data_IF_655205334780
#
_entry.id   IF_655205334780
#
_cell.length_a   1.000
_cell.length_b   1.000
_cell.length_c   1.000
_cell.angle_alpha   90.00
_cell.angle_beta   90.00
_cell.angle_gamma   90.00
#
_symmetry.space_group_name_H-M   'P 1'
#
loop_
_entity.id
_entity.type
_entity.pdbx_description
1 polymer ?
#
# COMPACT_ATOMS: atom_id res chain seq x y z
N UNK A 1 -5.32 -11.10 8.13
CA UNK A 1 -5.58 -11.38 9.49
C UNK A 1 -4.47 -11.80 10.54
N UNK A 2 -3.41 -10.80 11.65
CA UNK A 2 -2.11 -11.22 12.03
C UNK A 2 -1.40 -10.01 11.40
N UNK A 3 -1.12 -9.13 10.57
CA UNK A 3 -0.26 -8.03 10.24
C UNK A 3 -0.53 -6.79 10.35
N UNK A 4 -1.59 -6.73 11.53
CA UNK A 4 -2.07 -5.00 11.75
C UNK A 4 -1.14 -4.53 12.06
N UNK A 5 -1.80 -2.83 11.96
CA UNK A 5 -0.56 -2.15 12.70
C UNK A 5 -0.91 -2.45 13.96
N UNK A 6 0.30 -2.02 14.68
CA UNK A 6 0.53 -1.63 16.32
C UNK A 6 -0.25 -0.96 16.87
N UNK A 7 -1.11 -1.82 17.52
CA UNK A 7 -2.52 -0.79 18.36
C UNK A 7 -2.11 0.55 19.02
N UNK A 8 -0.95 0.91 19.45
CA UNK A 8 -0.44 2.01 19.88
C UNK A 8 -0.57 3.08 19.07
N UNK A 9 0.14 2.91 17.66
CA UNK A 9 -0.53 3.56 16.33
C UNK A 9 -1.66 3.83 16.43
N UNK A 10 -2.29 2.80 16.00
CA UNK A 10 -3.72 2.35 15.58
C UNK A 10 -4.11 4.02 16.68
N UNK A 11 -4.35 3.83 18.34
CA UNK A 11 -4.82 4.90 18.44
C UNK A 11 -4.55 5.89 18.56
N UNK A 12 -3.13 6.66 18.64
CA UNK A 12 -2.42 7.95 17.79
C UNK A 12 -3.16 8.02 16.83
N UNK A 13 -3.12 7.14 15.57
CA UNK A 13 -3.84 7.72 14.38
C UNK A 13 -5.38 8.51 14.80
N UNK A 14 -6.09 7.29 15.39
CA UNK A 14 -7.57 7.53 15.41
C UNK A 14 -7.42 8.90 16.54
N UNK A 15 -6.75 9.52 17.31
CA UNK A 15 -7.11 10.89 18.08
C UNK A 15 -6.73 11.63 16.81
N UNK A 16 -5.53 11.59 15.71
CA UNK A 16 -5.01 12.63 14.77
C UNK A 16 -6.33 12.65 13.99
N UNK A 17 -7.13 11.88 13.00
CA UNK A 17 -8.08 11.81 12.55
C UNK A 17 -8.85 12.26 12.94
N UNK A 18 -9.49 11.93 14.26
CA UNK A 18 -10.77 12.65 15.01
C UNK A 18 -10.43 14.54 14.90
N UNK A 19 -9.29 14.94 15.16
CA UNK A 19 -8.66 16.28 15.51
C UNK A 19 -8.32 16.55 14.38
N UNK A 20 -8.02 16.82 13.22
CA UNK A 20 -8.03 16.91 12.21
C UNK A 20 -9.27 16.72 10.78
N UNK A 21 -10.16 16.55 11.38
CA UNK A 21 -11.58 16.06 10.82
C UNK A 21 -11.10 14.56 9.60
N UNK A 22 -10.26 14.19 9.68
CA UNK A 22 -10.05 12.99 7.89
C UNK A 22 -10.52 11.90 8.68
N UNK A 23 -10.62 10.78 7.43
CA UNK A 23 -11.71 9.32 7.47
C UNK A 23 -10.24 8.70 7.77
N UNK A 24 -10.27 7.82 8.86
CA UNK A 24 -9.69 6.36 9.26
C UNK A 24 -10.36 5.18 8.87
N UNK A 25 -9.71 4.12 8.14
CA UNK A 25 -10.62 2.91 7.85
C UNK A 25 -8.95 1.66 7.60
N UNK A 26 -9.61 1.10 8.53
CA UNK A 26 -8.78 0.04 8.54
C UNK A 26 -10.14 -1.63 8.44
N UNK A 27 -9.28 -2.10 7.35
CA UNK A 27 -9.99 -3.63 6.58
C UNK A 27 -9.32 -4.34 6.34
N UNK A 28 -9.49 -5.40 5.97
CA UNK A 28 -8.86 -6.62 5.49
C UNK A 28 -9.44 -6.95 4.01
N UNK A 29 -10.36 -5.96 3.35
CA UNK A 29 -10.39 -6.46 1.83
C UNK A 29 -10.16 -5.54 1.36
N UNK A 30 -8.84 -5.92 0.33
CA UNK A 30 -8.19 -4.75 -0.50
C UNK A 30 -9.12 -4.12 -1.44
N UNK A 31 -10.30 -4.48 -2.22
CA UNK A 31 -11.25 -3.75 -2.74
C UNK A 31 -11.76 -2.46 -2.02
N UNK A 32 -12.44 -2.72 -0.59
CA UNK A 32 -12.89 -1.86 -0.32
C UNK A 32 -11.68 -1.00 0.61
N UNK A 33 -10.30 -1.22 0.52
CA UNK A 33 -9.44 -0.48 0.79
C UNK A 33 -9.21 0.83 -0.25
N UNK A 34 -9.17 0.15 -1.49
CA UNK A 34 -9.35 0.93 -2.58
C UNK A 34 -10.29 2.16 -3.25
N UNK A 35 -11.51 1.46 -2.74
CA UNK A 35 -12.96 2.14 -2.86
C UNK A 35 -12.60 3.48 -3.22
N UNK A 36 -12.55 4.11 -4.17
CA UNK A 36 -12.74 5.83 -4.40
C UNK A 36 -11.15 6.31 -3.70
N UNK A 37 -10.29 5.69 -3.99
CA UNK A 37 -9.20 5.83 -2.94
C UNK A 37 -8.40 6.67 -4.49
N UNK A 38 -7.59 7.89 -4.05
CA UNK A 38 -6.74 8.75 -5.08
C UNK A 38 -5.54 8.27 -5.01
N UNK A 39 -4.77 7.80 -3.59
CA UNK A 39 -3.56 7.13 -4.45
C UNK A 39 -3.32 5.47 -3.59
N UNK A 40 -3.00 4.78 -4.50
CA UNK A 40 -2.90 3.58 -4.24
C UNK A 40 -1.62 3.17 -3.92
N UNK A 41 -1.09 2.41 -2.28
CA UNK A 41 0.57 2.46 -1.95
C UNK A 41 0.44 0.86 -1.58
N UNK A 42 1.30 0.30 -1.88
CA UNK A 42 2.16 -0.72 -1.43
C UNK A 42 3.34 -1.39 -1.08
N UNK A 43 3.77 -1.88 -0.50
CA UNK A 43 5.42 -2.05 -0.20
C UNK A 43 5.10 -4.02 0.05
N UNK A 44 6.97 -4.31 -0.47
CA UNK A 44 7.13 -6.05 -0.12
C UNK A 44 6.64 -6.33 0.76
N UNK A 45 5.87 -7.57 0.99
CA UNK A 45 5.57 -7.97 1.87
C UNK A 45 6.38 -9.02 2.82
N UNK A 46 7.66 -9.18 2.10
CA UNK A 46 8.59 -9.69 2.42
C UNK A 46 10.07 -8.67 3.01
N UNK A 47 10.15 -8.26 4.00
CA UNK A 47 10.95 -7.12 4.39
C UNK A 47 12.51 -8.08 4.49
N UNK A 48 13.43 -7.10 4.31
CA UNK A 48 15.18 -7.82 5.07
C UNK A 48 14.96 -8.36 6.19
N UNK A 49 15.74 -9.84 6.49
CA UNK A 49 15.45 -10.46 7.60
C UNK A 49 13.88 -11.18 7.67
N UNK A 50 13.40 -11.51 7.14
CA UNK A 50 11.70 -12.12 7.60
C UNK A 50 11.74 -13.27 6.21
N UNK A 51 12.93 -13.55 5.78
CA UNK A 51 12.88 -14.84 4.66
C UNK A 51 12.31 -15.99 5.07
N UNK A 52 12.41 -16.47 6.51
CA UNK A 52 11.55 -17.91 6.96
C UNK A 52 10.22 -18.09 7.18
N UNK A 53 9.73 -16.47 6.89
CA UNK A 53 8.51 -16.32 6.82
C UNK A 53 7.82 -16.30 5.36
N UNK A 54 8.90 -16.08 4.72
CA UNK A 54 8.14 -16.19 3.47
C UNK A 54 7.32 -17.04 2.88
N UNK A 55 6.94 -17.98 2.77
CA UNK A 55 5.88 -18.71 2.21
C UNK A 55 4.68 -18.82 3.16
N UNK A 56 4.46 -18.19 4.93
CA UNK A 56 3.21 -17.87 5.42
C UNK A 56 2.55 -16.35 5.11
N UNK A 57 3.93 -15.80 4.59
CA UNK A 57 3.47 -14.56 4.58
C UNK A 57 3.06 -13.94 2.84
N UNK A 58 3.30 -15.06 2.07
CA UNK A 58 2.62 -15.28 0.60
C UNK A 58 1.49 -15.71 0.36
N UNK A 59 1.07 -16.59 1.37
CA UNK A 59 -0.33 -17.10 1.38
C UNK A 59 -0.93 -15.96 2.61
N UNK A 60 -0.47 -15.38 3.32
CA UNK A 60 -0.99 -14.82 4.16
C UNK A 60 -2.14 -13.08 3.61
N UNK A 61 -0.63 -13.39 2.28
CA UNK A 61 -1.27 -11.31 1.09
C UNK A 61 -2.18 -12.27 0.20
N UNK A 62 -2.15 -13.47 -0.43
CA UNK A 62 -2.72 -13.65 -1.40
C UNK A 62 -4.18 -13.27 -1.47
N UNK A 63 -4.30 -11.98 -2.64
CA UNK A 63 -5.61 -11.22 -2.98
C UNK A 63 -5.00 -9.38 -2.66
N UNK A 64 -3.84 -9.42 -2.08
CA UNK A 64 -3.32 -8.03 -1.68
C UNK A 64 -2.65 -7.34 -2.90
N UNK A 65 -1.94 -8.26 -4.11
CA UNK A 65 -1.93 -7.63 -4.90
C UNK A 65 -2.20 -6.66 -5.72
N UNK A 66 -1.48 -5.45 -5.77
CA UNK A 66 -1.89 -4.28 -6.35
C UNK A 66 -2.38 -4.80 -8.11
N UNK A 67 -3.21 -4.81 -8.49
CA UNK A 67 -3.20 -4.98 -10.51
C UNK A 67 -4.66 -3.83 -10.87
N UNK A 68 -4.20 -3.64 -12.04
CA UNK A 68 -5.46 -2.85 -13.29
C UNK A 68 -6.83 -3.46 -12.38
N UNK A 69 -7.41 -4.48 -11.74
CA UNK A 69 -8.46 -4.86 -11.02
C UNK A 69 -8.95 -4.17 -9.97
N UNK A 70 -7.73 -3.86 -8.99
CA UNK A 70 -7.68 -2.98 -7.73
C UNK A 70 -8.02 -1.62 -8.24
N UNK A 71 -7.04 -1.26 -9.22
CA UNK A 71 -6.82 -0.09 -9.48
C UNK A 71 -8.61 0.58 -10.47
N UNK A 72 -9.71 -0.11 -10.70
CA UNK A 72 -10.69 -0.03 -11.17
C UNK A 72 -11.73 0.60 -10.26
N UNK A 73 -11.61 0.08 -8.86
CA UNK A 73 -12.40 0.34 -7.64
C UNK A 73 -12.03 1.79 -7.01
N UNK A 74 -10.29 2.28 -7.71
CA UNK A 74 -10.21 3.58 -6.84
C UNK A 74 -10.64 4.51 -8.23
N UNK A 75 -10.46 6.21 -7.40
CA UNK A 75 -11.01 7.27 -7.95
C UNK A 75 -10.44 7.53 -9.50
N UNK A 76 -11.17 8.23 -10.32
CA UNK A 76 -10.80 8.52 -11.79
C UNK A 76 -9.39 8.86 -11.84
N UNK A 77 -9.02 9.59 -11.36
CA UNK A 77 -7.29 10.11 -11.14
C UNK A 77 -6.53 9.32 -10.65
N UNK A 78 -6.88 8.01 -10.06
CA UNK A 78 -5.52 7.77 -9.14
C UNK A 78 -4.01 7.63 -9.43
N UNK A 79 -3.35 7.49 -8.17
CA UNK A 79 -1.92 7.80 -8.70
C UNK A 79 -1.33 6.40 -8.00
N UNK A 80 -0.32 5.45 -8.68
CA UNK A 80 0.33 4.36 -7.43
C UNK A 80 2.00 5.23 -6.50
N UNK A 81 1.84 4.40 -5.69
CA UNK A 81 3.07 4.54 -4.85
C UNK A 81 3.71 3.23 -4.35
N UNK A 82 5.72 3.60 -4.20
CA UNK A 82 5.63 1.86 -3.83
C UNK A 82 7.12 2.34 -3.20
N UNK A 83 7.36 2.13 -2.28
CA UNK A 83 9.19 2.91 -1.27
C UNK A 83 10.00 2.35 -2.11
N UNK A 84 10.06 0.71 -2.48
CA UNK A 84 11.25 0.33 -3.63
C UNK A 84 11.96 -0.50 -2.46
N UNK A 85 12.80 -1.48 -2.68
CA UNK A 85 13.05 -2.27 -3.86
C UNK A 85 11.83 -3.12 -4.21
N UNK A 86 11.18 -3.33 -5.48
CA UNK A 86 9.78 -3.72 -5.79
C UNK A 86 10.09 -4.99 -6.28
N UNK A 87 8.94 -5.75 -5.83
CA UNK A 87 9.41 -7.31 -6.27
C UNK A 87 7.57 -7.60 -6.67
N UNK A 88 7.46 -8.75 -7.38
CA UNK A 88 6.46 -9.14 -8.48
C UNK A 88 4.80 -9.66 -7.45
N UNK A 89 5.20 -9.96 -6.44
CA UNK A 89 4.08 -10.04 -5.52
C UNK A 89 2.99 -9.44 -4.79
N UNK A 90 3.46 -8.18 -4.73
CA UNK A 90 3.20 -6.80 -3.75
C UNK A 90 1.71 -6.18 -5.21
N UNK A 91 2.71 -6.11 -6.38
CA UNK A 91 2.11 -4.99 -7.67
C UNK A 91 2.24 -5.67 -9.14
N UNK A 92 1.48 -5.79 -9.92
CA UNK A 92 1.39 -6.74 -11.43
C UNK A 92 2.75 -5.36 -12.18
N UNK A 93 3.18 -5.63 -13.04
CA UNK A 93 4.17 -4.59 -14.09
C UNK A 93 3.15 -3.56 -14.64
N UNK A 94 1.97 -4.05 -14.97
CA UNK A 94 0.88 -3.14 -15.96
C UNK A 94 0.41 -1.50 -14.48
N UNK A 95 0.56 -2.11 -13.68
CA UNK A 95 0.44 -0.51 -12.38
C UNK A 95 1.63 0.12 -12.11
N UNK A 96 2.69 -1.15 -11.98
CA UNK A 96 4.02 -0.96 -11.80
C UNK A 96 4.46 0.27 -12.63
N UNK A 97 4.54 0.11 -13.88
CA UNK A 97 5.45 0.75 -14.99
C UNK A 97 4.20 2.05 -15.59
N UNK A 98 2.72 1.55 -14.96
CA UNK A 98 1.38 2.77 -15.83
C UNK A 98 1.76 4.04 -16.11
N UNK A 99 2.21 4.96 -16.89
CA UNK A 99 1.83 6.77 -16.94
C UNK A 99 1.26 7.37 -15.46
N UNK A 100 0.53 6.28 -14.28
CA UNK A 100 -0.04 7.12 -13.23
C UNK A 100 0.71 6.54 -12.11
N UNK A 101 2.06 5.66 -12.11
CA UNK A 101 2.94 5.30 -11.06
C UNK A 101 4.19 6.30 -11.10
N UNK A 102 3.87 6.78 -9.63
CA UNK A 102 4.79 7.80 -8.98
C UNK A 102 6.40 7.66 -8.93
N UNK A 103 6.57 6.31 -8.72
CA UNK A 103 7.16 5.56 -7.91
C UNK A 103 8.73 6.19 -7.99
N UNK A 104 8.89 6.44 -9.53
CA UNK A 104 10.64 6.86 -9.38
C UNK A 104 10.56 8.37 -9.48
N UNK A 105 9.28 9.28 -9.39
CA UNK A 105 9.55 10.70 -8.62
C UNK A 105 9.18 10.69 -7.44
N UNK A 106 8.73 9.49 -6.71
CA UNK A 106 8.63 9.28 -5.01
C UNK A 106 9.96 9.37 -4.61
N UNK A 107 10.98 8.33 -5.43
CA UNK A 107 12.38 7.85 -5.24
C UNK A 107 13.18 8.88 -5.47
N UNK A 108 13.05 9.61 -6.41
CA UNK A 108 13.86 11.22 -6.88
C UNK A 108 13.82 11.79 -5.36
N UNK A 109 12.39 12.12 -5.15
CA UNK A 109 12.11 13.06 -4.22
C UNK A 109 12.52 12.68 -2.41
N UNK A 110 13.18 11.59 -2.37
CA UNK A 110 13.85 11.25 -1.64
C UNK A 110 15.10 11.68 -1.15
N UNK A 111 15.86 12.55 -2.10
CA UNK A 111 17.09 13.43 -2.59
C UNK A 111 16.33 14.79 -1.77
N UNK A 112 15.66 15.30 -2.15
CA UNK A 112 15.38 16.71 -1.38
C UNK A 112 14.99 16.98 0.23
N UNK A 113 13.94 16.08 0.40
CA UNK A 113 13.56 15.94 1.92
C UNK A 113 14.40 15.67 2.58
N UNK A 114 15.45 15.11 2.35
CA UNK A 114 16.85 15.26 3.60
C UNK A 114 17.40 16.54 3.89
#
# INVERSE_FOLDING_TARGET
QGFEPDLRITKITEQNSKEYGTKLLLTTDPLEAADSANVLVTDTWISMGQEKEKKERLKAFQGYQITMQTAKSAASNWTFLHCLPRKPEEVDDEVFYSSRSLVFQEAENRKWTI
#
